data_IF_972641191892
#
_entry.id   IF_972641191892
#
_cell.length_a   1.000
_cell.length_b   1.000
_cell.length_c   1.000
_cell.angle_alpha   90.00
_cell.angle_beta   90.00
_cell.angle_gamma   90.00
#
_symmetry.space_group_name_H-M   'P 1'
#
loop_
_entity.id
_entity.type
_entity.pdbx_description
1 polymer ?
#
# COMPACT_ATOMS: atom_id res chain seq x y z
N UNK A 1 -45.36 10.47 -8.93
CA UNK A 1 -45.70 12.07 -7.77
C UNK A 1 -46.15 10.88 -6.80
N UNK A 2 -45.36 11.25 -5.53
CA UNK A 2 -45.23 10.29 -4.53
C UNK A 2 -44.02 9.39 -4.82
N UNK A 3 -43.01 9.69 -4.32
CA UNK A 3 -41.59 9.43 -3.23
C UNK A 3 -40.95 10.62 -3.11
N UNK A 4 -41.05 11.29 -1.72
CA UNK A 4 -40.32 12.04 -1.49
C UNK A 4 -40.66 12.70 0.07
N UNK A 5 -40.59 11.74 1.27
CA UNK A 5 -40.77 11.43 2.35
C UNK A 5 -40.88 10.29 3.55
N UNK A 6 -38.93 10.36 3.59
CA UNK A 6 -39.11 9.21 5.00
C UNK A 6 -37.38 9.48 5.13
N UNK A 7 -36.95 10.28 5.72
CA UNK A 7 -35.73 11.08 5.95
C UNK A 7 -35.40 12.32 7.29
N UNK A 8 -36.19 11.29 8.16
CA UNK A 8 -36.13 12.86 9.72
C UNK A 8 -36.88 11.50 10.55
N UNK A 9 -35.73 10.51 10.86
CA UNK A 9 -36.27 9.92 12.80
C UNK A 9 -35.54 9.65 13.30
N UNK A 10 -33.70 9.18 13.56
CA UNK A 10 -33.01 8.63 14.57
C UNK A 10 -32.75 9.31 14.86
N UNK A 11 -32.34 10.09 16.43
CA UNK A 11 -31.04 10.93 17.03
C UNK A 11 -31.17 9.86 18.43
N UNK A 12 -30.06 9.23 18.44
CA UNK A 12 -29.94 8.26 19.62
C UNK A 12 -29.49 9.97 20.71
N UNK A 13 -30.13 9.53 21.76
CA UNK A 13 -29.63 10.40 23.11
C UNK A 13 -28.45 10.01 23.61
N UNK A 14 -27.66 10.44 23.47
CA UNK A 14 -25.98 10.15 23.95
C UNK A 14 -26.02 10.89 25.49
N UNK A 15 -26.19 9.48 26.33
CA UNK A 15 -25.72 10.40 27.60
C UNK A 15 -24.71 11.24 28.01
N UNK A 16 -24.86 12.79 28.62
CA UNK A 16 -23.82 13.49 28.91
C UNK A 16 -23.86 12.94 30.53
N UNK A 17 -23.00 11.91 30.79
CA UNK A 17 -22.67 11.71 32.34
C UNK A 17 -21.16 10.84 32.28
N UNK A 18 -19.73 10.99 31.44
CA UNK A 18 -18.74 10.23 32.13
C UNK A 18 -17.63 10.65 31.89
N UNK A 19 -17.87 12.10 31.32
CA UNK A 19 -16.41 12.88 30.65
C UNK A 19 -15.78 13.62 31.88
N UNK A 20 -16.10 14.17 33.19
CA UNK A 20 -15.23 14.66 33.63
C UNK A 20 -14.25 13.95 34.67
N UNK A 21 -15.34 12.44 34.80
CA UNK A 21 -13.84 11.69 35.84
C UNK A 21 -12.85 10.67 35.33
N UNK A 22 -12.89 11.08 33.92
CA UNK A 22 -11.89 10.44 32.51
C UNK A 22 -10.48 11.68 32.76
N UNK A 23 -11.12 12.60 32.68
CA UNK A 23 -10.09 14.09 32.88
C UNK A 23 -9.32 14.55 34.33
N UNK A 24 -10.30 14.22 34.77
CA UNK A 24 -9.55 13.99 36.42
C UNK A 24 -8.22 13.09 36.83
N UNK A 25 -8.56 12.01 36.45
CA UNK A 25 -7.62 10.77 36.56
C UNK A 25 -6.20 11.86 35.26
N UNK A 26 -6.19 11.88 34.12
CA UNK A 26 -5.38 12.28 33.29
C UNK A 26 -4.26 13.32 33.90
N UNK A 27 -4.33 14.37 34.40
CA UNK A 27 -3.85 15.34 35.39
C UNK A 27 -3.34 15.01 36.30
N UNK A 28 -3.18 13.79 36.99
CA UNK A 28 -2.43 13.28 38.15
C UNK A 28 -1.54 12.41 37.83
N UNK A 29 -1.14 11.97 36.27
CA UNK A 29 -0.18 10.93 35.73
C UNK A 29 0.72 11.78 35.55
N UNK A 30 0.28 13.06 34.72
CA UNK A 30 1.28 14.61 34.75
C UNK A 30 2.16 14.76 35.35
N UNK A 31 2.25 14.80 36.89
CA UNK A 31 2.84 15.56 37.88
C UNK A 31 4.26 14.84 38.12
N UNK A 32 4.25 13.74 37.68
CA UNK A 32 5.65 12.85 38.35
C UNK A 32 6.95 12.34 37.60
N UNK A 33 7.05 13.06 36.25
CA UNK A 33 8.31 12.52 35.39
C UNK A 33 8.70 13.58 35.48
N UNK A 34 9.35 14.58 35.84
CA UNK A 34 10.32 16.06 35.69
C UNK A 34 11.05 15.64 36.85
N UNK A 35 11.86 14.81 36.67
CA UNK A 35 13.14 15.10 38.17
C UNK A 35 13.68 13.49 37.89
N UNK A 36 14.61 13.44 36.93
CA UNK A 36 16.17 12.99 37.23
C UNK A 36 16.49 12.79 35.16
N UNK A 37 17.42 13.66 34.98
CA UNK A 37 18.42 13.33 34.12
C UNK A 37 19.34 14.42 34.02
N UNK A 38 20.01 15.41 35.08
CA UNK A 38 21.02 15.89 34.63
C UNK A 38 21.96 15.19 35.52
N UNK A 39 23.40 14.79 34.97
CA UNK A 39 24.81 15.28 35.38
C UNK A 39 25.65 13.70 34.56
N UNK A 40 26.35 13.70 33.75
CA UNK A 40 27.62 14.04 33.61
C UNK A 40 28.55 13.99 32.16
N UNK A 41 29.28 14.73 31.73
CA UNK A 41 29.65 14.94 30.92
C UNK A 41 31.47 14.70 31.19
N UNK A 42 31.81 14.71 30.05
CA UNK A 42 33.62 15.00 30.43
C UNK A 42 34.73 13.65 30.55
N UNK A 43 35.60 13.62 29.54
CA UNK A 43 36.78 13.34 29.33
C UNK A 43 37.18 12.83 27.92
N UNK A 44 37.58 13.55 26.71
CA UNK A 44 38.77 14.53 26.67
C UNK A 44 40.05 13.16 25.75
N UNK A 45 40.40 13.74 24.82
CA UNK A 45 41.82 13.78 23.99
C UNK A 45 42.50 12.56 23.42
N UNK A 46 43.63 12.45 22.76
CA UNK A 46 44.46 12.34 22.52
C UNK A 46 44.86 11.62 21.27
N UNK A 47 45.44 11.76 20.00
CA UNK A 47 46.24 12.58 19.68
C UNK A 47 47.41 11.11 19.04
N UNK A 48 47.81 11.68 17.67
CA UNK A 48 48.85 11.66 16.70
C UNK A 48 48.63 10.22 15.90
N UNK A 49 49.33 10.43 14.62
CA UNK A 49 50.27 11.16 13.97
C UNK A 49 50.02 10.05 12.61
N UNK A 50 50.31 10.31 11.61
CA UNK A 50 50.62 10.06 9.82
C UNK A 50 52.13 9.65 10.12
N UNK A 51 53.05 9.34 8.64
CA UNK A 51 52.77 8.80 8.07
C UNK A 51 53.36 8.02 6.78
N UNK A 52 53.18 7.88 5.84
CA UNK A 52 53.87 7.37 4.52
C UNK A 52 53.84 5.96 4.14
N UNK A 53 54.22 5.65 3.17
CA UNK A 53 54.28 6.22 1.71
C UNK A 53 54.38 5.07 0.78
N UNK A 54 54.46 4.98 -0.60
CA UNK A 54 54.58 4.72 -2.17
C UNK A 54 55.06 3.64 -2.47
N UNK A 55 54.06 2.75 -3.14
CA UNK A 55 54.83 2.11 -4.58
C UNK A 55 54.40 2.00 -5.73
N UNK A 56 54.87 2.08 -7.02
CA UNK A 56 54.51 1.89 -8.08
C UNK A 56 55.00 0.70 -8.84
N UNK A 57 54.27 0.39 -9.41
CA UNK A 57 54.82 0.07 -10.96
C UNK A 57 53.05 -0.83 -11.79
N UNK A 58 53.53 0.15 -12.92
CA UNK A 58 53.65 -0.83 -14.15
C UNK A 58 52.51 -1.55 -15.16
N UNK A 59 52.06 -1.36 -15.77
CA UNK A 59 51.42 -2.00 -16.48
C UNK A 59 52.11 -2.71 -17.71
N UNK A 60 52.51 -3.62 -18.56
CA UNK A 60 51.33 -3.36 -19.86
C UNK A 60 49.99 -4.47 -20.69
N UNK A 61 48.89 -3.30 -21.33
CA UNK A 61 48.51 -4.15 -22.46
C UNK A 61 47.95 -5.13 -22.90
N UNK A 62 46.73 -5.39 -23.27
CA UNK A 62 46.75 -5.76 -24.59
C UNK A 62 45.37 -7.06 -25.35
N UNK A 63 44.46 -6.24 -25.65
CA UNK A 63 43.18 -6.80 -26.67
C UNK A 63 41.57 -6.03 -26.58
N UNK A 64 41.29 -5.58 -27.59
CA UNK A 64 39.95 -4.90 -27.20
C UNK A 64 38.92 -5.89 -27.46
N UNK A 65 37.64 -5.26 -27.57
CA UNK A 65 36.48 -5.38 -27.97
C UNK A 65 35.95 -4.47 -27.47
N UNK A 66 35.43 -3.33 -28.53
CA UNK A 66 34.37 -1.99 -28.55
C UNK A 66 33.03 -2.59 -28.39
N UNK A 67 32.33 -2.62 -26.90
CA UNK A 67 30.91 -2.63 -27.05
C UNK A 67 31.22 -1.31 -26.71
N UNK A 68 29.94 -0.80 -27.61
CA UNK A 68 29.26 0.80 -27.14
C UNK A 68 29.14 1.23 -25.62
N UNK A 69 30.16 1.77 -24.79
CA UNK A 69 29.72 2.57 -23.45
C UNK A 69 28.79 3.66 -24.18
N UNK A 70 27.20 3.72 -24.17
CA UNK A 70 26.04 4.66 -23.49
C UNK A 70 26.88 5.35 -22.56
N UNK A 71 27.28 6.34 -23.24
CA UNK A 71 27.39 7.47 -22.27
C UNK A 71 26.41 7.79 -21.05
N UNK A 72 26.33 7.90 -20.25
CA UNK A 72 25.49 8.66 -19.13
C UNK A 72 25.33 10.50 -19.64
N UNK A 73 24.25 10.22 -20.11
CA UNK A 73 23.57 11.69 -20.22
C UNK A 73 24.02 12.78 -18.81
N UNK A 74 24.47 14.02 -19.68
CA UNK A 74 24.79 14.48 -18.36
C UNK A 74 24.08 15.07 -17.34
N UNK A 75 24.41 15.21 -16.00
CA UNK A 75 23.76 15.37 -15.11
C UNK A 75 22.87 16.46 -15.25
N UNK A 76 21.31 16.93 -15.19
CA UNK A 76 20.67 18.38 -14.92
C UNK A 76 21.61 19.36 -14.63
N UNK A 77 22.21 20.08 -15.14
CA UNK A 77 22.84 21.61 -14.29
C UNK A 77 21.76 22.45 -14.16
N UNK A 78 20.79 21.93 -13.33
CA UNK A 78 19.42 23.06 -12.90
C UNK A 78 19.45 22.87 -11.37
N UNK A 79 18.60 23.56 -11.45
CA UNK A 79 18.07 23.01 -9.69
C UNK A 79 17.24 21.96 -9.58
N UNK A 80 17.85 21.21 -8.58
CA UNK A 80 16.87 20.12 -8.03
C UNK A 80 15.44 19.69 -7.48
N UNK A 81 14.45 19.24 -8.32
CA UNK A 81 13.16 19.33 -7.72
C UNK A 81 13.12 18.60 -6.49
N UNK A 82 12.57 19.33 -6.06
CA UNK A 82 12.28 18.86 -3.95
C UNK A 82 10.92 18.03 -3.86
N UNK A 83 11.58 16.78 -3.75
CA UNK A 83 9.97 16.12 -3.55
C UNK A 83 9.96 15.39 -2.16
N UNK A 84 9.10 15.54 -1.47
CA UNK A 84 8.47 14.88 -0.32
C UNK A 84 7.70 13.19 -0.93
N UNK A 85 8.06 12.24 -0.54
CA UNK A 85 7.70 10.77 -0.95
C UNK A 85 6.69 10.50 0.75
N UNK A 86 5.49 10.12 0.86
CA UNK A 86 5.09 9.81 1.86
C UNK A 86 4.34 8.20 1.35
N UNK A 87 4.96 7.23 2.37
CA UNK A 87 4.39 5.81 1.40
C UNK A 87 4.18 5.02 2.66
N UNK A 88 3.45 3.63 2.68
CA UNK A 88 3.52 2.54 3.52
C UNK A 88 4.95 2.22 3.54
N UNK A 89 4.93 1.31 4.87
CA UNK A 89 6.15 0.55 5.12
C UNK A 89 6.21 -0.65 4.80
N UNK A 90 7.36 -1.15 3.54
CA UNK A 90 8.17 -1.60 2.16
C UNK A 90 7.82 -3.05 2.80
N UNK A 91 7.87 -3.33 4.45
CA UNK A 91 8.10 -4.62 4.61
C UNK A 91 6.80 -5.57 4.62
N UNK A 92 5.91 -4.45 4.92
CA UNK A 92 4.26 -4.82 4.38
C UNK A 92 3.55 -5.68 4.26
N UNK A 93 4.40 -6.18 2.52
CA UNK A 93 3.80 -6.94 1.45
C UNK A 93 5.13 -7.22 0.46
N UNK A 94 4.63 -7.76 -0.58
CA UNK A 94 6.14 -7.78 -1.60
C UNK A 94 5.74 -6.82 -2.90
N UNK A 95 4.06 -5.91 -3.07
CA UNK A 95 3.51 -5.20 -3.68
C UNK A 95 4.34 -3.73 -2.85
N UNK A 96 4.31 -3.81 -1.48
CA UNK A 96 4.72 -2.25 -1.24
C UNK A 96 6.38 -2.41 -1.54
N UNK A 97 7.44 -3.60 -1.00
CA UNK A 97 8.26 -3.43 -1.42
C UNK A 97 8.89 -2.97 -2.96
N UNK A 98 8.42 -3.59 -3.55
CA UNK A 98 8.24 -3.32 -5.14
C UNK A 98 8.34 -1.78 -5.20
N UNK A 99 6.68 -1.17 -4.84
CA UNK A 99 6.74 0.19 -4.97
C UNK A 99 7.53 1.14 -4.26
N UNK A 100 8.03 0.67 -3.51
CA UNK A 100 9.16 1.47 -2.50
C UNK A 100 10.57 1.38 -3.27
N UNK A 101 10.71 0.54 -3.57
CA UNK A 101 12.09 0.07 -4.81
C UNK A 101 11.95 1.11 -5.92
N UNK A 102 10.52 1.08 -6.77
CA UNK A 102 10.16 1.67 -7.89
C UNK A 102 10.74 3.11 -7.52
N UNK A 103 9.62 3.80 -6.60
CA UNK A 103 9.50 5.23 -6.28
C UNK A 103 11.20 5.65 -6.06
N UNK A 104 12.14 4.82 -5.38
CA UNK A 104 13.34 5.08 -4.89
C UNK A 104 14.03 5.16 -6.07
N UNK A 105 14.25 4.33 -6.85
CA UNK A 105 14.80 3.73 -8.33
C UNK A 105 14.46 5.32 -9.27
N UNK A 106 13.24 6.07 -9.01
CA UNK A 106 13.22 7.23 -10.05
C UNK A 106 13.30 8.68 -9.56
N UNK A 107 12.86 8.55 -8.24
CA UNK A 107 13.29 9.99 -7.54
C UNK A 107 14.54 10.00 -7.40
N UNK A 108 15.84 10.55 -7.89
CA UNK A 108 17.22 10.41 -7.56
C UNK A 108 17.41 11.34 -8.15
N UNK A 109 18.85 11.96 -7.43
CA UNK A 109 19.38 13.40 -7.49
C UNK A 109 19.91 13.40 -9.33
N UNK A 110 20.26 11.99 -10.07
CA UNK A 110 20.59 11.50 -11.46
C UNK A 110 19.23 12.11 -11.87
N UNK A 111 18.02 11.79 -11.50
CA UNK A 111 16.86 12.05 -12.45
C UNK A 111 16.67 13.38 -12.06
N UNK A 112 17.17 14.15 -11.65
CA UNK A 112 17.08 15.67 -11.19
C UNK A 112 16.25 16.08 -9.99
N UNK A 113 15.85 14.73 -8.87
CA UNK A 113 15.21 14.97 -7.83
C UNK A 113 16.04 15.53 -6.87
N UNK A 114 15.58 15.84 -5.37
CA UNK A 114 15.81 15.52 -4.21
C UNK A 114 14.61 15.03 -3.82
N UNK A 115 14.29 13.47 -3.13
CA UNK A 115 13.66 13.68 -2.69
C UNK A 115 14.13 12.94 -1.01
N UNK A 116 12.56 12.78 0.10
CA UNK A 116 12.68 12.52 1.05
C UNK A 116 11.99 11.63 0.93
N UNK A 117 11.63 10.71 1.64
CA UNK A 117 10.95 9.16 1.93
C UNK A 117 10.76 9.18 3.40
N UNK A 118 9.41 8.80 3.88
CA UNK A 118 8.77 8.28 4.52
C UNK A 118 8.21 7.40 4.79
N UNK A 119 8.28 6.54 5.60
CA UNK A 119 7.63 5.07 5.03
C UNK A 119 7.33 4.79 6.46
N UNK A 120 5.67 4.85 6.83
CA UNK A 120 4.74 4.15 8.08
C UNK A 120 3.57 3.91 7.93
N UNK A 121 2.74 2.86 8.24
CA UNK A 121 1.66 2.79 8.18
C UNK A 121 0.56 3.25 9.44
N UNK A 122 0.85 4.06 10.11
CA UNK A 122 0.25 5.17 10.68
C UNK A 122 0.31 6.21 10.39
N UNK A 123 -1.65 6.18 9.98
CA UNK A 123 -1.62 7.50 9.37
C UNK A 123 -1.40 8.96 10.21
N UNK A 124 -1.43 9.04 11.30
CA UNK A 124 -1.45 9.87 12.06
C UNK A 124 0.23 10.25 12.22
N UNK A 125 0.97 9.25 12.05
CA UNK A 125 2.78 10.08 11.82
C UNK A 125 2.55 10.34 10.77
N UNK A 126 2.30 9.45 9.11
CA UNK A 126 2.05 9.95 7.96
C UNK A 126 1.48 11.40 8.17
N UNK A 127 0.70 12.28 8.42
CA UNK A 127 -0.12 13.12 8.13
C UNK A 127 0.96 14.49 8.82
N UNK A 128 1.65 13.47 10.28
CA UNK A 128 2.67 14.75 10.65
C UNK A 128 4.21 14.95 9.64
N UNK A 129 4.59 14.11 9.29
CA UNK A 129 5.68 13.87 8.17
C UNK A 129 5.19 14.70 7.03
N UNK A 130 4.21 14.47 6.16
CA UNK A 130 3.58 15.03 5.24
C UNK A 130 3.48 16.74 5.39
N UNK A 131 3.25 16.98 6.63
CA UNK A 131 2.93 18.90 7.04
C UNK A 131 4.28 19.17 7.30
N UNK A 132 5.38 18.21 7.77
CA UNK A 132 6.95 18.57 8.02
C UNK A 132 7.52 19.07 6.31
N UNK A 133 6.98 18.31 5.51
CA UNK A 133 7.74 18.03 4.04
C UNK A 133 6.99 19.46 3.60
N UNK A 134 5.66 20.03 3.77
CA UNK A 134 4.90 20.50 3.61
C UNK A 134 5.84 22.33 3.96
N UNK A 135 5.93 22.64 5.31
CA UNK A 135 6.83 23.49 6.14
C UNK A 135 8.29 23.23 5.41
N UNK A 136 8.72 22.32 4.74
CA UNK A 136 10.25 23.14 4.36
C UNK A 136 9.85 23.08 3.14
N UNK A 137 8.67 23.51 2.20
CA UNK A 137 8.85 24.06 1.13
C UNK A 137 9.12 22.80 0.00
N UNK A 138 8.84 21.93 -0.33
CA UNK A 138 8.51 20.71 -1.12
C UNK A 138 8.33 21.08 -2.24
N UNK A 139 8.58 21.15 -3.37
CA UNK A 139 8.23 21.67 -5.16
C UNK A 139 6.76 20.34 -5.41
N UNK A 140 7.13 18.73 -4.73
CA UNK A 140 6.33 18.08 -5.12
C UNK A 140 5.75 17.50 -3.57
N UNK A 141 4.49 16.68 -3.08
CA UNK A 141 4.09 15.76 -2.27
C UNK A 141 3.66 14.50 -2.87
N UNK A 142 4.62 13.11 -3.00
CA UNK A 142 3.78 12.47 -3.29
C UNK A 142 3.45 11.57 -1.70
N UNK A 143 1.88 11.49 -2.16
CA UNK A 143 1.33 10.42 -1.06
C UNK A 143 0.49 9.15 -1.72
N UNK A 144 1.19 8.14 -0.79
CA UNK A 144 0.19 7.12 -0.90
C UNK A 144 -0.32 6.50 0.97
N UNK A 145 -1.48 7.10 0.99
CA UNK A 145 -2.04 7.19 2.43
C UNK A 145 -2.55 6.17 2.92
N UNK A 146 -2.40 6.00 4.42
CA UNK A 146 -2.42 4.54 5.06
C UNK A 146 -3.85 4.43 5.28
N UNK A 147 -5.00 5.52 5.19
CA UNK A 147 -5.60 5.74 5.58
C UNK A 147 -7.05 6.87 4.85
N UNK A 148 -7.82 6.84 4.29
CA UNK A 148 -8.40 7.73 3.27
C UNK A 148 -9.14 9.14 3.82
N UNK A 149 -9.15 9.10 5.23
CA UNK A 149 -9.30 9.99 6.05
C UNK A 149 -8.35 10.95 6.80
N UNK A 150 -8.47 12.22 7.31
CA UNK A 150 -7.53 13.42 8.25
C UNK A 150 -6.72 14.19 7.62
N UNK A 151 -6.61 14.13 6.37
CA UNK A 151 -5.79 14.84 5.00
C UNK A 151 -6.07 16.30 4.73
N UNK A 152 -7.76 17.07 5.30
CA UNK A 152 -7.87 18.04 5.02
C UNK A 152 -6.72 18.84 5.24
N UNK A 153 -6.51 19.17 6.52
CA UNK A 153 -5.60 19.95 6.61
C UNK A 153 -4.02 20.05 6.38
N UNK A 154 -3.20 19.16 5.62
CA UNK A 154 -2.66 19.06 5.14
C UNK A 154 -1.70 19.47 4.06
N UNK A 155 -3.65 19.11 3.30
CA UNK A 155 -3.90 19.46 2.09
C UNK A 155 -4.30 21.09 1.72
N UNK A 156 -4.71 21.49 2.38
CA UNK A 156 -4.91 22.79 2.42
C UNK A 156 -3.61 23.52 2.83
N UNK A 157 -2.75 23.22 3.67
CA UNK A 157 -1.24 23.95 3.95
C UNK A 157 -0.33 24.14 2.73
N UNK A 158 -0.44 22.32 2.25
CA UNK A 158 0.27 22.24 0.83
C UNK A 158 -0.12 23.37 -0.44
N UNK A 159 -1.40 23.08 -0.66
CA UNK A 159 -2.14 24.33 -0.90
C UNK A 159 -1.71 25.96 -0.88
N UNK A 160 -1.78 26.43 0.21
CA UNK A 160 -1.37 27.58 0.75
C UNK A 160 0.36 27.85 0.11
N UNK A 161 0.49 26.86 0.41
CA UNK A 161 2.28 26.97 0.66
C UNK A 161 2.69 26.61 -0.75
N UNK A 162 2.17 26.34 -2.11
CA UNK A 162 2.47 25.89 -3.10
C UNK A 162 2.33 25.04 -3.73
N UNK A 163 2.84 23.85 -2.53
CA UNK A 163 3.27 22.41 -2.75
C UNK A 163 2.53 21.52 -3.88
N UNK A 164 2.69 21.05 -4.95
CA UNK A 164 1.75 20.29 -6.09
C UNK A 164 1.85 18.93 -5.33
N UNK A 165 0.28 18.15 -4.79
CA UNK A 165 0.13 16.99 -4.00
C UNK A 165 -0.17 16.52 -5.50
N UNK A 166 0.52 14.98 -5.60
CA UNK A 166 0.19 13.83 -6.40
C UNK A 166 0.10 13.05 -5.80
N UNK A 167 -1.05 11.99 -5.66
CA UNK A 167 -0.98 10.86 -4.98
C UNK A 167 -0.94 9.61 -6.04
N UNK A 168 -0.94 8.68 -5.20
CA UNK A 168 -0.49 7.30 -6.27
C UNK A 168 -0.59 6.15 -5.03
N UNK A 169 -0.62 5.32 -6.10
CA UNK A 169 -1.39 4.17 -5.20
C UNK A 169 -2.63 3.60 -4.67
N UNK A 170 -2.68 5.33 -3.67
CA UNK A 170 -4.10 4.78 -2.83
C UNK A 170 -4.94 6.31 -3.18
N UNK A 171 -6.09 6.15 -3.47
CA UNK A 171 -6.98 7.40 -2.75
C UNK A 171 -7.45 7.47 -2.02
N UNK A 172 -7.34 9.28 -1.29
CA UNK A 172 -7.85 9.21 -0.11
C UNK A 172 -9.26 10.43 -0.64
N UNK A 173 -10.04 10.50 0.48
CA UNK A 173 -11.29 11.57 0.80
C UNK A 173 -11.05 12.97 0.73
N UNK A 174 -11.18 13.08 -0.49
CA UNK A 174 -10.64 14.93 -0.24
C UNK A 174 -11.69 15.54 -1.78
N UNK A 175 -11.61 17.02 -1.41
CA UNK A 175 -12.11 17.63 -3.15
C UNK A 175 -11.25 17.70 -4.23
N UNK A 176 -11.32 17.07 -5.28
CA UNK A 176 -10.19 17.17 -6.66
C UNK A 176 -9.73 18.07 -6.50
N UNK A 177 -10.13 19.24 -6.33
CA UNK A 177 -9.13 20.85 -6.55
C UNK A 177 -8.02 20.74 -5.76
N UNK A 178 -7.57 19.47 -4.50
CA UNK A 178 -6.64 19.43 -3.13
C UNK A 178 -5.74 19.21 -3.67
N UNK A 179 -5.30 18.19 -5.02
CA UNK A 179 -4.41 17.44 -5.65
C UNK A 179 -4.19 17.82 -7.16
N UNK A 180 -2.78 17.64 -7.72
CA UNK A 180 -2.79 17.85 -9.36
C UNK A 180 -3.07 16.60 -10.17
N UNK A 181 -2.90 15.60 -9.55
CA UNK A 181 -3.21 14.57 -10.50
C UNK A 181 -3.03 13.48 -9.25
N UNK A 182 -3.57 11.98 -9.82
CA UNK A 182 -3.45 11.00 -8.73
C UNK A 182 -3.30 9.81 -10.26
N UNK A 183 -2.30 8.73 -9.39
CA UNK A 183 -1.97 7.62 -10.30
C UNK A 183 -2.21 6.58 -9.45
N UNK A 184 -3.13 5.81 -9.59
CA UNK A 184 -4.26 5.02 -8.35
C UNK A 184 -4.47 3.56 -9.00
N UNK A 185 -4.70 2.21 -8.19
CA UNK A 185 -5.96 1.42 -8.56
C UNK A 185 -7.04 1.36 -8.40
N UNK A 186 -7.92 1.41 -9.10
CA UNK A 186 -9.47 1.33 -9.01
C UNK A 186 -9.55 0.05 -8.02
N UNK A 187 -9.50 0.00 -6.51
CA UNK A 187 -9.68 -1.11 -5.65
C UNK A 187 -11.20 -1.14 -5.71
N UNK A 188 -11.95 -0.32 -5.91
CA UNK A 188 -13.48 -1.44 -5.96
C UNK A 188 -14.07 -2.21 -7.52
N UNK A 189 -13.01 -2.04 -8.57
CA UNK A 189 -13.08 -2.52 -9.73
C UNK A 189 -12.34 -4.03 -9.49
N UNK A 190 -11.26 -4.19 -8.44
CA UNK A 190 -10.58 -4.88 -7.83
C UNK A 190 -11.75 -5.84 -7.24
N UNK A 191 -11.80 -5.63 -6.52
CA UNK A 191 -12.90 -5.95 -5.66
C UNK A 191 -14.07 -6.58 -6.13
N UNK A 192 -14.94 -5.93 -7.15
CA UNK A 192 -16.21 -6.04 -8.11
C UNK A 192 -15.44 -7.20 -9.11
N UNK A 193 -14.15 -7.02 -9.90
CA UNK A 193 -14.04 -7.99 -10.85
C UNK A 193 -13.79 -9.54 -10.12
N UNK A 194 -13.41 -9.60 -8.49
CA UNK A 194 -12.94 -11.02 -8.05
C UNK A 194 -14.28 -11.80 -7.21
N UNK A 195 -15.72 -10.69 -7.32
CA UNK A 195 -16.53 -11.21 -6.78
C UNK A 195 -17.78 -11.65 -7.68
N UNK A 196 -17.43 -10.74 -8.91
CA UNK A 196 -18.07 -11.29 -9.66
C UNK A 196 -17.34 -12.79 -10.23
N UNK A 197 -16.18 -13.14 -10.42
CA UNK A 197 -15.86 -13.89 -10.88
C UNK A 197 -15.81 -15.84 -10.15
N UNK A 198 -15.79 -15.28 -8.85
CA UNK A 198 -16.10 -15.93 -7.51
C UNK A 198 -17.31 -16.24 -7.39
N UNK A 199 -18.41 -15.29 -8.24
CA UNK A 199 -19.80 -15.61 -8.28
C UNK A 199 -20.06 -16.63 -9.63
N UNK A 200 -19.30 -16.55 -10.69
CA UNK A 200 -19.61 -17.27 -11.39
C UNK A 200 -19.06 -19.26 -11.52
N UNK A 201 -18.35 -19.13 -10.30
CA UNK A 201 -18.50 -20.58 -10.21
C UNK A 201 -19.61 -21.22 -9.67
N UNK A 202 -20.63 -20.98 -9.42
CA UNK A 202 -21.85 -21.22 -9.51
C UNK A 202 -22.00 -22.23 -8.24
N UNK A 203 -21.23 -22.18 -6.75
CA UNK A 203 -21.07 -22.83 -5.66
C UNK A 203 -23.00 -22.76 -5.10
N UNK A 204 -23.04 -23.94 -4.42
CA UNK A 204 -24.44 -24.11 -3.58
C UNK A 204 -24.21 -23.02 -2.80
N UNK A 205 -23.43 -22.77 -1.97
CA UNK A 205 -23.53 -22.18 -0.70
C UNK A 205 -22.15 -21.37 -1.04
N UNK A 206 -21.34 -20.11 -0.46
CA UNK A 206 -20.09 -19.61 0.15
C UNK A 206 -20.14 -19.44 0.97
N UNK A 207 -19.31 -20.05 1.86
CA UNK A 207 -18.62 -20.19 3.37
C UNK A 207 -17.69 -19.32 3.01
N UNK A 208 -17.07 -18.12 3.64
CA UNK A 208 -15.96 -17.42 3.39
C UNK A 208 -15.47 -17.16 4.67
N UNK A 209 -13.76 -17.49 4.33
CA UNK A 209 -13.30 -16.18 5.57
C UNK A 209 -12.45 -15.65 4.73
N UNK A 210 -13.07 -14.15 4.89
CA UNK A 210 -12.78 -12.90 4.82
C UNK A 210 -11.46 -12.31 5.73
N UNK A 211 -10.24 -12.32 4.95
CA UNK A 211 -8.93 -11.76 5.72
C UNK A 211 -8.68 -10.37 5.18
N UNK A 212 -9.21 -9.41 5.96
CA UNK A 212 -9.42 -7.94 5.63
C UNK A 212 -7.42 -7.24 5.80
N UNK A 213 -7.20 -6.43 5.21
CA UNK A 213 -5.91 -5.27 4.95
C UNK A 213 -6.28 -4.35 6.20
N UNK A 214 -5.30 -3.49 6.26
CA UNK A 214 -5.17 -2.74 7.21
C UNK A 214 -6.75 -1.73 7.19
N UNK A 215 -7.57 -1.10 7.76
CA UNK A 215 -8.52 -0.84 8.10
C UNK A 215 -8.69 0.48 8.07
N UNK A 216 -9.35 0.87 7.10
CA UNK A 216 -9.58 2.29 6.49
C UNK A 216 -8.51 2.58 5.39
N UNK A 217 -7.77 1.99 4.63
CA UNK A 217 -7.11 1.79 3.75
C UNK A 217 -8.00 1.88 2.54
N UNK A 218 -7.27 2.55 1.13
CA UNK A 218 -8.48 2.61 0.08
C UNK A 218 -8.91 1.29 -0.57
N UNK A 219 -7.25 0.50 -0.75
CA UNK A 219 -7.88 -1.07 -0.61
C UNK A 219 -8.84 -2.11 -0.36
N UNK A 220 -8.58 -1.87 1.19
CA UNK A 220 -9.36 -2.30 2.28
C UNK A 220 -10.94 -1.98 1.85
N UNK A 221 -11.07 -0.60 2.10
CA UNK A 221 -12.73 -0.23 1.51
C UNK A 221 -12.86 -0.91 0.19
N UNK A 222 -11.91 -0.36 -0.59
CA UNK A 222 -12.78 -1.21 -2.09
C UNK A 222 -13.03 -2.13 -2.18
N UNK A 223 -11.82 -3.30 -1.79
CA UNK A 223 -12.16 -5.03 -1.81
C UNK A 223 -13.18 -5.63 -0.76
N UNK A 224 -13.34 -5.32 0.18
CA UNK A 224 -14.29 -5.30 1.39
C UNK A 224 -15.44 -5.02 0.81
N UNK A 225 -15.71 -3.75 0.12
CA UNK A 225 -17.23 -3.21 0.15
C UNK A 225 -17.65 -3.93 -0.90
N UNK A 226 -16.97 -4.22 -2.08
CA UNK A 226 -18.06 -5.32 -3.40
C UNK A 226 -18.41 -6.73 -2.83
N UNK A 227 -16.80 -7.28 -1.93
CA UNK A 227 -17.27 -8.75 -1.09
C UNK A 227 -18.94 -8.11 0.14
N UNK A 228 -18.78 -7.50 0.42
CA UNK A 228 -19.98 -6.80 1.53
C UNK A 228 -21.15 -6.67 0.64
N UNK A 229 -20.98 -6.10 0.19
CA UNK A 229 -22.36 -6.05 -1.03
C UNK A 229 -22.88 -7.17 -1.81
N UNK A 230 -22.18 -8.15 -1.82
CA UNK A 230 -22.53 -9.38 -2.33
C UNK A 230 -22.92 -10.42 -1.42
N UNK A 231 -22.36 -10.31 0.05
CA UNK A 231 -22.52 -11.45 1.08
C UNK A 231 -23.95 -10.46 1.62
N UNK A 232 -24.56 -9.20 1.38
CA UNK A 232 -25.76 -8.18 2.18
C UNK A 232 -26.72 -8.47 1.04
N UNK A 233 -26.28 -9.36 -0.32
CA UNK A 233 -28.13 -9.32 -1.16
C UNK A 233 -27.97 -11.03 -1.38
N UNK A 234 -27.50 -11.86 -1.16
CA UNK A 234 -27.28 -13.18 -1.24
C UNK A 234 -27.14 -13.91 -0.37
N UNK A 235 -28.47 -14.81 -0.19
CA UNK A 235 -28.35 -15.78 1.18
C UNK A 235 -27.64 -16.67 1.49
N UNK A 236 -27.26 -17.48 0.05
CA UNK A 236 -26.02 -18.20 -0.35
C UNK A 236 -24.67 -17.84 0.20
N UNK A 237 -24.79 -16.59 0.79
CA UNK A 237 -23.15 -16.36 0.95
C UNK A 237 -22.89 -15.81 2.30
N UNK A 238 -21.77 -16.14 3.01
CA UNK A 238 -22.27 -16.01 3.98
C UNK A 238 -20.38 -15.97 5.00
N UNK A 239 -20.24 -15.19 5.82
CA UNK A 239 -18.70 -15.17 6.63
C UNK A 239 -18.61 -15.94 7.41
N UNK A 240 -18.05 -17.10 7.22
CA UNK A 240 -17.49 -17.40 8.39
C UNK A 240 -16.87 -16.91 9.40
N UNK A 241 -15.49 -16.39 8.77
CA UNK A 241 -15.17 -15.23 9.84
C UNK A 241 -14.56 -14.00 8.58
N UNK A 242 -14.45 -12.96 9.28
CA UNK A 242 -14.16 -11.95 8.46
C UNK A 242 -13.36 -10.74 9.71
N UNK A 243 -12.08 -10.69 9.31
CA UNK A 243 -11.20 -9.93 10.34
C UNK A 243 -9.90 -9.72 9.82
N UNK A 244 -9.32 -8.66 10.08
CA UNK A 244 -8.28 -7.52 9.70
C UNK A 244 -6.84 -8.53 10.21
N UNK A 245 -5.95 -8.66 9.34
CA UNK A 245 -4.69 -9.44 9.01
C UNK A 245 -3.70 -8.58 9.25
N UNK A 246 -4.28 -6.76 8.73
CA UNK A 246 -3.17 -5.73 8.35
C UNK A 246 -2.16 -6.08 7.45
N UNK A 247 -2.54 -6.76 6.39
CA UNK A 247 -1.27 -7.26 5.51
C UNK A 247 -0.71 -8.34 6.00
N UNK A 248 -0.54 -8.68 7.06
CA UNK A 248 0.48 -9.22 7.65
C UNK A 248 0.23 -11.29 7.28
N UNK A 249 1.17 -12.17 6.72
CA UNK A 249 0.96 -13.04 6.24
C UNK A 249 0.67 -13.84 7.68
N UNK A 250 1.17 -13.97 9.06
CA UNK A 250 1.13 -14.64 10.00
C UNK A 250 0.17 -14.93 10.57
N UNK A 251 -0.27 -13.39 10.91
CA UNK A 251 -1.89 -12.74 11.44
C UNK A 251 -3.21 -13.78 10.64
N UNK A 252 -2.85 -13.81 9.18
CA UNK A 252 -4.15 -14.35 8.67
C UNK A 252 -3.52 -15.70 8.22
N UNK A 253 -2.36 -16.43 8.57
CA UNK A 253 -2.55 -18.14 8.81
C UNK A 253 -3.14 -18.54 10.42
N UNK A 254 -3.04 -17.28 11.70
CA UNK A 254 -3.36 -17.81 12.58
C UNK A 254 -5.13 -17.67 12.57
N UNK A 255 -5.57 -16.54 11.69
CA UNK A 255 -7.24 -16.20 11.45
C UNK A 255 -7.30 -17.64 10.99
N UNK A 256 -6.71 -18.10 10.44
CA UNK A 256 -7.36 -19.21 9.15
C UNK A 256 -7.34 -20.55 10.12
N UNK A 257 -6.41 -20.70 10.90
CA UNK A 257 -6.10 -21.66 11.53
C UNK A 257 -7.06 -22.22 12.82
N UNK A 258 -7.93 -20.90 13.12
CA UNK A 258 -8.49 -20.93 14.36
C UNK A 258 -10.12 -20.93 14.09
N UNK A 259 -10.63 -20.61 12.49
CA UNK A 259 -12.09 -21.44 11.87
C UNK A 259 -11.57 -22.31 11.77
N UNK A 260 -10.68 -23.33 10.93
CA UNK A 260 -10.46 -24.57 11.13
C UNK A 260 -10.39 -25.30 12.36
N UNK A 261 -9.67 -24.85 13.54
CA UNK A 261 -9.83 -25.34 14.61
C UNK A 261 -11.31 -25.20 15.20
N UNK A 262 -12.45 -24.30 14.78
CA UNK A 262 -13.31 -24.39 15.04
C UNK A 262 -14.26 -25.25 14.85
N UNK A 263 -14.43 -26.26 13.87
CA UNK A 263 -14.77 -27.05 12.77
C UNK A 263 -15.65 -26.31 11.94
N UNK A 264 -16.32 -25.43 11.93
CA UNK A 264 -17.04 -24.61 10.96
C UNK A 264 -16.39 -24.89 9.34
N UNK A 265 -17.67 -25.31 8.59
CA UNK A 265 -17.45 -25.44 7.20
C UNK A 265 -17.41 -23.95 6.44
N UNK A 266 -15.96 -24.34 5.86
CA UNK A 266 -16.01 -23.37 4.52
C UNK A 266 -15.40 -23.41 3.86
N UNK A 267 -15.29 -23.25 2.45
CA UNK A 267 -15.64 -23.48 0.96
C UNK A 267 -14.20 -21.98 0.22
N UNK A 268 -14.24 -21.17 0.95
CA UNK A 268 -13.45 -19.78 0.53
C UNK A 268 -12.74 -19.13 1.20
N UNK A 269 -11.86 -18.60 0.82
CA UNK A 269 -10.58 -18.14 0.96
C UNK A 269 -10.50 -16.74 0.25
N UNK A 270 -11.20 -15.09 0.57
CA UNK A 270 -10.96 -14.28 0.24
C UNK A 270 -10.11 -13.49 1.11
N UNK A 271 -8.39 -12.79 0.72
CA UNK A 271 -7.57 -12.73 1.32
C UNK A 271 -7.42 -11.18 0.66
N UNK A 272 -7.18 -10.12 1.03
CA UNK A 272 -7.29 -8.94 0.44
C UNK A 272 -5.87 -8.68 -0.33
N UNK A 273 -4.68 -9.23 0.14
CA UNK A 273 -3.29 -9.51 -0.61
C UNK A 273 -2.80 -10.61 -0.23
N UNK A 274 -1.99 -11.03 -1.74
CA UNK A 274 -0.91 -12.23 -2.10
C UNK A 274 -0.42 -12.98 -0.57
N UNK A 275 0.22 -12.02 -0.10
CA UNK A 275 1.00 -12.47 1.55
C UNK A 275 -0.04 -12.79 2.45
N UNK A 276 -1.34 -12.26 2.79
CA UNK A 276 -2.46 -13.17 3.53
C UNK A 276 -3.49 -14.12 2.73
N UNK A 277 -3.08 -14.46 1.70
CA UNK A 277 -3.80 -15.86 1.34
C UNK A 277 -2.98 -16.96 1.53
N UNK A 278 -1.23 -16.33 0.71
CA UNK A 278 -0.27 -17.70 1.34
C UNK A 278 -0.36 -17.86 2.92
N UNK A 279 -0.65 -16.64 3.70
CA UNK A 279 -0.68 -17.56 5.29
C UNK A 279 -2.25 -18.37 5.35
N UNK A 280 -3.00 -18.00 4.75
CA UNK A 280 -3.92 -18.90 4.76
C UNK A 280 -4.20 -20.17 4.03
N UNK A 281 -3.06 -20.00 3.04
CA UNK A 281 -3.14 -21.42 2.35
C UNK A 281 -1.65 -22.16 3.05
N UNK A 282 -0.92 -21.57 4.35
CA UNK A 282 0.15 -22.56 4.70
C UNK A 282 -0.70 -23.50 5.75
N UNK A 283 -2.02 -22.70 6.61
CA UNK A 283 -2.59 -23.20 7.45
C UNK A 283 -3.63 -24.35 6.83
N UNK A 284 -4.06 -24.10 5.31
CA UNK A 284 -5.16 -25.30 5.08
C UNK A 284 -3.92 -26.64 4.42
N UNK A 285 -2.48 -26.06 3.75
CA UNK A 285 -2.01 -27.75 3.86
C UNK A 285 -1.17 -28.05 5.35
N UNK A 286 -1.10 -27.24 6.41
CA UNK A 286 -1.26 -27.96 7.96
C UNK A 286 -2.04 -28.59 8.47
N UNK A 287 -3.25 -28.88 7.56
CA UNK A 287 -4.17 -29.81 7.96
C UNK A 287 -5.22 -30.61 6.91
N UNK A 288 -4.10 -30.71 5.73
CA UNK A 288 -4.32 -31.26 4.48
C UNK A 288 -5.79 -31.33 3.63
N UNK A 289 -6.09 -29.79 4.10
CA UNK A 289 -7.50 -29.04 3.36
C UNK A 289 -6.70 -28.96 2.06
N UNK A 290 -7.61 -29.70 0.74
CA UNK A 290 -7.55 -29.11 -0.57
C UNK A 290 -8.43 -27.94 -0.84
N UNK A 291 -7.12 -27.29 -1.78
CA UNK A 291 -7.53 -26.22 -2.35
C UNK A 291 -7.09 -25.58 -3.35
N UNK A 292 -7.33 -24.34 -4.14
CA UNK A 292 -6.69 -24.08 -5.88
C UNK A 292 -8.07 -24.97 -6.63
N UNK A 293 -7.68 -24.98 -8.00
CA UNK A 293 -8.64 -25.57 -8.78
C UNK A 293 -9.41 -26.67 -8.98
N UNK A 294 -8.66 -27.77 -8.14
CA UNK A 294 -9.23 -28.97 -8.27
C UNK A 294 -9.80 -29.58 -6.70
N UNK A 295 -9.38 -28.35 -5.75
CA UNK A 295 -9.37 -28.37 -3.93
C UNK A 295 -10.48 -27.80 -3.52
N UNK A 296 -11.10 -28.42 -2.53
CA UNK A 296 -12.31 -28.05 -1.78
C UNK A 296 -12.62 -26.44 -1.77
N UNK A 297 -11.26 -25.61 -1.26
CA UNK A 297 -11.32 -24.51 -0.79
C UNK A 297 -11.17 -23.68 -1.85
N UNK A 298 -11.71 -22.12 -2.39
CA UNK A 298 -11.30 -21.44 -3.05
C UNK A 298 -10.57 -20.52 -2.36
N UNK A 299 -9.34 -20.24 -3.69
CA UNK A 299 -8.19 -19.00 -2.48
C UNK A 299 -8.35 -17.93 -3.79
N UNK A 300 -8.47 -16.67 -3.06
CA UNK A 300 -8.39 -15.53 -3.83
C UNK A 300 -7.37 -14.50 -3.08
N UNK A 301 -6.93 -14.09 -4.04
CA UNK A 301 -5.38 -13.19 -3.46
C UNK A 301 -5.43 -11.62 -4.39
N UNK A 302 -4.83 -11.13 -4.07
CA UNK A 302 -4.81 -9.32 -4.74
C UNK A 302 -3.15 -9.20 -4.75
N UNK A 303 -2.95 -8.41 -5.57
CA UNK A 303 -1.31 -8.11 -6.48
C UNK A 303 -0.54 -7.83 -7.02
N UNK A 304 0.45 -8.01 -7.31
CA UNK A 304 1.39 -8.44 -8.86
C UNK A 304 2.58 -9.40 -8.14
N UNK A 305 2.48 -10.26 -7.11
CA UNK A 305 3.54 -10.95 -6.81
C UNK A 305 3.84 -12.28 -7.62
N UNK A 306 4.75 -12.70 -8.40
CA UNK A 306 5.12 -13.23 -9.53
C UNK A 306 5.26 -14.60 -8.82
N UNK A 307 5.30 -15.00 -7.53
CA UNK A 307 5.01 -16.27 -7.17
C UNK A 307 3.90 -16.35 -6.79
N UNK A 308 3.00 -15.77 -6.79
CA UNK A 308 1.04 -15.73 -6.77
C UNK A 308 0.75 -16.06 -8.08
N UNK A 309 1.56 -15.23 -8.80
CA UNK A 309 0.83 -15.33 -10.62
C UNK A 309 1.04 -17.07 -10.95
N UNK A 310 2.37 -17.37 -10.52
CA UNK A 310 2.86 -18.78 -10.77
C UNK A 310 1.97 -19.74 -9.76
N UNK A 311 1.45 -19.35 -8.55
CA UNK A 311 0.45 -20.42 -8.16
C UNK A 311 -0.66 -20.49 -8.78
N UNK A 312 -1.68 -19.44 -9.14
CA UNK A 312 -2.52 -19.59 -9.97
C UNK A 312 -2.62 -20.13 -11.41
N UNK A 313 -1.24 -20.38 -12.12
CA UNK A 313 -0.89 -21.14 -13.22
C UNK A 313 -0.86 -22.37 -13.26
N UNK A 314 -0.09 -22.78 -11.87
CA UNK A 314 0.18 -23.82 -11.68
C UNK A 314 -1.48 -24.56 -11.25
N UNK A 315 -2.60 -23.27 -10.61
CA UNK A 315 -3.73 -24.17 -10.42
C UNK A 315 -3.86 -24.41 -8.57
N UNK A 316 -2.98 -24.10 -7.86
CA UNK A 316 -2.50 -24.31 -6.73
C UNK A 316 -3.77 -22.98 -6.00
N UNK A 317 -3.78 -21.70 -6.58
CA UNK A 317 -4.82 -21.14 -6.55
C UNK A 317 -5.44 -20.68 -7.51
N UNK A 318 -6.98 -20.02 -7.30
CA UNK A 318 -7.91 -19.82 -8.06
C UNK A 318 -7.84 -18.93 -8.76
N UNK A 319 -7.59 -17.72 -7.99
CA UNK A 319 -8.00 -16.38 -8.51
C UNK A 319 -6.84 -15.01 -7.79
N UNK A 320 -6.40 -14.36 -8.83
CA UNK A 320 -6.15 -13.41 -8.50
C UNK A 320 -5.87 -12.01 -9.16
N UNK A 321 -6.74 -10.81 -8.39
CA UNK A 321 -6.70 -9.53 -8.53
C UNK A 321 -5.82 -8.90 -9.05
N UNK A 322 -4.91 -8.50 -9.97
CA UNK A 322 -4.04 -7.58 -10.39
C UNK A 322 -3.67 -5.93 -9.67
N UNK A 323 -3.35 -5.46 -8.68
CA UNK A 323 -2.72 -4.66 -7.67
C UNK A 323 -1.70 -4.30 -8.96
N UNK A 324 -0.96 -2.98 -9.60
CA UNK A 324 0.29 -2.84 -9.72
C UNK A 324 0.81 -2.19 -9.03
N UNK A 325 1.78 -2.20 -8.45
CA UNK A 325 3.21 -1.46 -7.76
C UNK A 325 3.77 -0.47 -8.46
N UNK A 326 3.65 -0.50 -9.89
CA UNK A 326 5.06 0.41 -10.74
C UNK A 326 4.22 1.32 -11.09
N UNK A 327 4.11 2.61 -10.28
CA UNK A 327 3.09 4.18 -10.86
C UNK A 327 4.40 4.99 -10.56
N UNK A 328 5.50 4.77 -10.42
CA UNK A 328 6.91 5.72 -10.44
C UNK A 328 7.11 6.47 -11.54
N UNK A 329 7.25 5.73 -12.71
CA UNK A 329 7.48 6.67 -13.82
C UNK A 329 6.11 7.02 -14.71
N UNK A 330 4.99 6.93 -14.31
CA UNK A 330 3.65 7.89 -14.76
C UNK A 330 3.89 8.75 -13.91
N UNK A 331 4.29 9.24 -12.75
CA UNK A 331 4.12 9.65 -11.55
C UNK A 331 5.22 11.20 -11.90
N UNK A 332 6.45 10.20 -12.65
CA UNK A 332 7.61 11.40 -13.16
C UNK A 332 7.35 11.82 -14.12
N UNK A 333 6.44 11.34 -15.15
CA UNK A 333 5.72 11.94 -16.09
C UNK A 333 5.35 12.85 -15.89
N UNK A 334 4.14 12.75 -14.98
CA UNK A 334 3.08 14.02 -14.88
C UNK A 334 3.97 15.32 -14.12
N UNK A 335 5.07 15.18 -13.25
CA UNK A 335 5.98 15.92 -12.55
C UNK A 335 6.84 16.66 -13.88
N UNK A 336 7.16 16.24 -14.51
CA UNK A 336 8.06 16.72 -16.15
C UNK A 336 6.84 17.46 -16.60
N UNK A 337 5.87 17.58 -17.08
CA UNK A 337 5.04 17.93 -18.05
C UNK A 337 4.48 19.05 -17.04
N UNK A 338 4.31 18.93 -15.70
CA UNK A 338 3.86 20.13 -14.74
C UNK A 338 4.69 21.03 -15.02
N UNK A 339 6.34 20.54 -14.56
CA UNK A 339 7.06 21.47 -14.89
C UNK A 339 7.49 22.18 -15.85
N UNK A 340 6.79 21.53 -17.13
CA UNK A 340 7.39 22.11 -18.43
C UNK A 340 6.10 22.90 -19.22
N UNK A 341 4.98 23.32 -17.64
CA UNK A 341 3.79 23.94 -18.36
C UNK A 341 2.83 23.46 -18.25
N UNK A 342 2.95 21.80 -18.78
CA UNK A 342 1.47 21.56 -19.22
C UNK A 342 0.78 20.70 -17.92
N UNK A 343 -0.62 20.48 -18.08
CA UNK A 343 -1.59 19.81 -17.11
C UNK A 343 -1.60 18.70 -17.83
N UNK A 344 -1.96 17.46 -17.08
CA UNK A 344 -2.23 16.48 -16.89
C UNK A 344 -3.90 16.58 -17.96
N UNK A 345 -4.00 15.18 -18.99
CA UNK A 345 -5.23 15.10 -19.32
C UNK A 345 -6.20 14.55 -18.87
N UNK A 346 -6.20 13.77 -17.68
CA UNK A 346 -7.09 13.34 -16.93
C UNK A 346 -6.07 13.48 -15.53
N UNK A 347 -6.96 13.82 -14.71
CA UNK A 347 -6.76 14.34 -12.97
C UNK A 347 -6.62 12.92 -12.12
N UNK A 348 -7.48 11.98 -12.61
CA UNK A 348 -7.25 10.45 -12.02
C UNK A 348 -7.03 9.48 -13.43
N UNK A 349 -5.85 8.99 -12.58
CA UNK A 349 -5.31 8.02 -13.74
C UNK A 349 -5.26 6.43 -13.18
N UNK A 350 -6.18 5.62 -13.90
CA UNK A 350 -5.85 4.35 -13.04
C UNK A 350 -5.00 3.29 -13.86
N UNK A 351 -4.62 2.47 -12.68
CA UNK A 351 -3.64 1.61 -14.00
C UNK A 351 -4.43 0.93 -13.86
N UNK A 352 -4.20 -0.06 -14.94
CA UNK A 352 -4.71 -1.30 -15.95
C UNK A 352 -4.64 -2.60 -15.08
N UNK A 353 -5.63 -3.33 -14.51
CA UNK A 353 -5.52 -4.47 -13.45
C UNK A 353 -6.30 -5.38 -13.90
N UNK A 354 -5.67 -6.18 -14.70
CA UNK A 354 -7.03 -7.28 -14.84
C UNK A 354 -7.06 -8.01 -13.60
N UNK A 355 -8.18 -8.97 -13.64
CA UNK A 355 -8.02 -10.63 -12.90
C UNK A 355 -7.95 -11.32 -13.44
N UNK A 356 -6.87 -12.46 -12.95
CA UNK A 356 -6.14 -13.43 -13.24
C UNK A 356 -6.77 -14.88 -12.64
N UNK A 357 -7.31 -16.28 -13.32
CA UNK A 357 -7.62 -17.16 -12.53
C UNK A 357 -6.80 -18.57 -13.72
N UNK A 358 -7.18 -19.44 -12.74
CA UNK A 358 -6.22 -20.84 -12.96
C UNK A 358 -6.77 -20.97 -14.67
N UNK A 359 -7.67 -20.69 -15.12
CA UNK A 359 -8.72 -21.52 -16.45
C UNK A 359 -7.83 -20.52 -17.76
N UNK A 360 -7.60 -19.06 -17.16
CA UNK A 360 -7.01 -18.14 -18.34
C UNK A 360 -5.53 -17.43 -18.22
N UNK A 361 -5.07 -17.84 -16.79
CA UNK A 361 -3.85 -17.20 -17.00
C UNK A 361 -2.55 -17.42 -18.22
N UNK A 362 -1.97 -17.16 -18.28
CA UNK A 362 -1.15 -17.59 -19.01
C UNK A 362 0.90 -17.35 -18.54
N UNK A 363 1.51 -17.77 -19.14
CA UNK A 363 3.45 -17.50 -18.41
C UNK A 363 3.27 -16.54 -18.93
N UNK A 364 2.95 -15.70 -20.48
CA UNK A 364 3.02 -14.14 -20.74
C UNK A 364 2.50 -13.18 -19.42
N UNK A 365 1.35 -13.79 -18.69
CA UNK A 365 0.90 -12.91 -18.12
C UNK A 365 2.03 -12.21 -16.65
N UNK A 366 2.09 -13.67 -16.02
CA UNK A 366 3.37 -13.92 -14.97
C UNK A 366 4.45 -13.30 -15.11
N UNK A 367 4.94 -13.01 -16.82
CA UNK A 367 6.05 -12.39 -17.11
C UNK A 367 6.20 -11.21 -17.37
N UNK A 368 4.54 -10.54 -17.70
CA UNK A 368 4.09 -9.45 -18.06
C UNK A 368 4.12 -8.22 -16.87
N UNK A 369 3.48 -8.95 -15.76
CA UNK A 369 2.85 -8.17 -14.64
C UNK A 369 3.13 -8.61 -13.71
N UNK A 370 4.04 -10.27 -13.21
CA UNK A 370 4.67 -10.27 -12.07
C UNK A 370 5.58 -9.36 -11.71
N UNK A 371 6.03 -9.44 -10.43
CA UNK A 371 6.99 -7.95 -9.50
C UNK A 371 7.57 -9.11 -8.90
#
# INVERSE_FOLDING_TARGET
MIQLLYWHQFKPRRKLLESEEYEMKMKKVLGLALAAALALSLVACGGGDKPSDASKSNNPASGGSSAGQQTPDPAPTGELITVGVINNDPNESGYRTANDAAMRATFTEENGYKATFYNNNDAAQQIAEAQQMVQNEVDFLLLSPASTTGWDTVLQDAKDAGTQVILFDRMLEADESMYVAAVVSDMAAEGTTAVEWLASQGLEEYNIIHIQGLMGSDAQLGRTGALDEKVNSESNWTYVAQQTASWDEETARTITQSVIDSGKPFNVIYAENNGMARGAVAALDANGITHGKDGDVIVIGFDSDKWAMEAVLEGSWNYMGLCNPLQAEVVDGIIKDLMAGKQPSDKIIYSSEPGFNADTITQEDVDTYGT
#
